data_IF_891672369009
#
_entry.id   IF_891672369009
#
_cell.length_a   1.000
_cell.length_b   1.000
_cell.length_c   1.000
_cell.angle_alpha   90.00
_cell.angle_beta   90.00
_cell.angle_gamma   90.00
#
_symmetry.space_group_name_H-M   'P 1'
#
loop_
_entity.id
_entity.type
_entity.pdbx_description
1 polymer ?
#
# COMPACT_ATOMS: atom_id res chain seq x y z
N UNK A 1 28.64 13.60 -3.04
CA UNK A 1 28.11 13.45 -4.06
C UNK A 1 27.20 11.94 -3.62
N UNK A 2 25.84 12.90 -3.16
CA UNK A 2 24.57 12.33 -2.73
C UNK A 2 23.80 11.48 -3.45
N UNK A 3 23.06 10.71 -2.44
CA UNK A 3 22.44 9.01 -2.93
C UNK A 3 21.37 8.97 -4.25
N UNK A 4 21.31 10.68 -4.66
CA UNK A 4 19.62 10.61 -5.27
C UNK A 4 19.70 10.75 -6.59
N UNK A 5 20.58 10.11 -7.31
CA UNK A 5 20.43 10.13 -8.82
C UNK A 5 19.73 8.71 -9.14
N UNK A 6 19.97 7.40 -8.25
CA UNK A 6 20.18 6.45 -8.79
C UNK A 6 17.73 5.83 -8.60
N UNK A 7 17.78 5.56 -9.94
CA UNK A 7 16.22 4.94 -10.30
C UNK A 7 15.12 3.87 -9.13
N UNK A 8 14.67 4.50 -8.81
CA UNK A 8 13.99 3.39 -6.94
C UNK A 8 12.50 3.20 -8.04
N UNK A 9 12.46 1.79 -7.45
CA UNK A 9 11.09 2.01 -7.66
C UNK A 9 9.80 2.39 -6.39
N UNK A 10 8.96 3.38 -6.89
CA UNK A 10 8.24 4.37 -6.05
C UNK A 10 6.84 3.72 -6.04
N UNK A 11 5.81 3.76 -4.92
CA UNK A 11 4.88 3.79 -4.98
C UNK A 11 4.33 4.80 -3.32
N UNK A 12 2.79 5.22 -3.57
CA UNK A 12 2.13 5.72 -2.07
C UNK A 12 1.12 4.77 -1.36
N UNK A 13 0.98 4.68 -0.11
CA UNK A 13 0.49 4.08 0.04
C UNK A 13 -0.21 4.18 2.07
N UNK A 14 -1.22 4.11 2.03
CA UNK A 14 -1.71 4.49 3.58
C UNK A 14 -0.76 3.01 4.76
N UNK A 15 -0.02 3.84 5.57
CA UNK A 15 0.58 3.22 6.87
C UNK A 15 -0.57 3.10 7.93
N UNK A 16 -0.44 1.65 8.68
CA UNK A 16 -0.98 1.06 9.79
C UNK A 16 -0.21 1.57 11.05
N UNK A 17 -0.79 1.94 11.60
CA UNK A 17 -0.04 2.36 13.56
C UNK A 17 0.01 0.75 13.65
N UNK A 18 0.95 1.12 14.86
CA UNK A 18 1.54 -0.08 15.40
C UNK A 18 0.09 -1.66 15.96
N UNK A 19 -1.05 -0.86 16.64
CA UNK A 19 -1.97 -1.53 16.76
C UNK A 19 -2.55 -2.02 15.84
N UNK A 20 -2.90 -1.34 14.76
CA UNK A 20 -3.66 -2.17 13.39
C UNK A 20 -2.30 -3.01 12.53
N UNK A 21 -1.25 -2.49 12.74
CA UNK A 21 -0.01 -3.32 11.83
C UNK A 21 -0.15 -4.79 12.78
N UNK A 22 -0.49 -4.64 13.97
CA UNK A 22 -0.13 -6.03 15.08
C UNK A 22 -1.40 -6.71 14.89
N UNK A 23 -2.46 -6.38 13.93
CA UNK A 23 -3.81 -7.17 13.73
C UNK A 23 -3.89 -7.31 12.61
N UNK A 24 -2.88 -6.85 11.82
CA UNK A 24 -2.94 -7.20 10.46
C UNK A 24 -1.39 -8.82 10.32
N UNK A 25 -0.85 -8.52 11.21
CA UNK A 25 -0.09 -9.13 11.50
C UNK A 25 -0.65 -10.83 11.66
N UNK A 26 -1.66 -10.63 13.02
CA UNK A 26 -2.03 -11.96 13.39
C UNK A 26 -2.92 -12.78 12.09
N UNK A 27 -3.01 -11.93 11.21
CA UNK A 27 -3.68 -12.44 9.59
C UNK A 27 -2.28 -13.16 9.05
N UNK A 28 -2.05 -13.50 9.10
CA UNK A 28 -0.59 -13.85 8.38
C UNK A 28 -0.60 -15.20 8.45
N UNK A 29 -0.54 -16.05 9.96
CA UNK A 29 -0.89 -17.72 9.66
C UNK A 29 -1.64 -18.25 8.93
N UNK A 30 -2.90 -17.36 8.47
CA UNK A 30 -3.95 -18.15 7.70
C UNK A 30 -3.68 -17.68 5.96
N UNK A 31 -2.61 -17.08 5.92
CA UNK A 31 -1.31 -16.68 4.79
C UNK A 31 -0.23 -17.83 4.24
N UNK A 32 -0.73 -18.56 4.51
CA UNK A 32 0.38 -19.99 3.77
C UNK A 32 1.34 -19.23 2.93
N UNK A 33 2.61 -18.78 3.43
CA UNK A 33 3.88 -18.16 2.35
C UNK A 33 4.76 -17.41 2.82
N UNK A 34 5.62 -16.96 1.97
CA UNK A 34 6.66 -16.43 2.60
C UNK A 34 6.28 -14.57 3.15
N UNK A 35 5.72 -14.88 4.48
CA UNK A 35 5.06 -13.48 4.90
C UNK A 35 5.81 -12.31 4.61
N UNK A 36 4.94 -11.50 4.50
CA UNK A 36 5.71 -9.90 4.61
C UNK A 36 6.07 -9.21 5.78
N UNK A 37 7.09 -8.91 5.93
CA UNK A 37 7.76 -7.92 7.18
C UNK A 37 6.59 -7.27 8.02
N UNK A 38 6.74 -7.28 9.16
CA UNK A 38 5.86 -6.35 9.65
C UNK A 38 5.76 -5.00 9.74
N UNK A 39 6.96 -4.08 9.46
CA UNK A 39 7.07 -2.81 8.90
C UNK A 39 6.89 -2.78 7.55
N UNK A 40 6.74 -3.42 5.86
CA UNK A 40 6.02 -3.74 5.29
C UNK A 40 4.58 -3.62 5.28
N UNK A 41 4.08 -4.04 5.82
CA UNK A 41 2.58 -4.26 6.09
C UNK A 41 2.17 -2.84 5.75
N UNK A 42 1.25 -2.77 4.53
CA UNK A 42 0.97 -1.36 3.91
C UNK A 42 -0.68 -1.65 3.03
N UNK A 43 -1.49 -0.86 2.66
CA UNK A 43 -2.12 -0.48 1.78
C UNK A 43 -1.49 0.36 0.44
N UNK A 44 -1.42 -0.47 -0.89
CA UNK A 44 -0.54 0.83 -1.60
C UNK A 44 -1.79 1.41 -2.86
N UNK A 45 -1.54 3.01 -3.15
CA UNK A 45 -2.59 3.72 -3.69
C UNK A 45 -2.65 3.86 -5.10
N UNK A 46 -0.96 3.56 -5.65
CA UNK A 46 -0.90 3.96 -6.59
C UNK A 46 0.88 3.40 -6.69
N UNK A 47 1.08 1.90 -7.51
CA UNK A 47 2.40 1.94 -7.81
C UNK A 47 2.90 2.73 -9.51
N UNK A 48 4.01 2.99 -9.19
CA UNK A 48 4.71 3.97 -10.11
C UNK A 48 6.02 3.67 -10.89
N UNK A 49 6.55 1.85 -10.52
CA UNK A 49 7.41 1.26 -11.30
C UNK A 49 8.57 2.13 -11.15
N UNK A 50 10.00 2.04 -12.00
CA UNK A 50 11.01 2.32 -11.83
C UNK A 50 11.37 3.78 -12.20
N UNK A 51 11.21 4.82 -11.38
CA UNK A 51 10.97 6.43 -11.70
C UNK A 51 12.40 6.49 -11.52
N UNK A 52 13.37 7.88 -12.12
CA UNK A 52 14.53 8.42 -12.24
C UNK A 52 14.49 9.34 -10.46
N UNK A 53 15.64 9.68 -9.77
CA UNK A 53 15.38 10.13 -8.45
C UNK A 53 15.01 11.29 -8.73
N UNK A 54 15.43 12.10 -9.51
CA UNK A 54 14.41 13.68 -9.91
C UNK A 54 13.00 13.73 -9.70
N UNK A 55 12.68 12.41 -9.83
CA UNK A 55 11.23 12.28 -9.64
C UNK A 55 10.29 12.64 -8.06
N UNK A 56 11.27 12.30 -7.38
CA UNK A 56 11.08 12.18 -5.75
C UNK A 56 10.61 13.64 -5.62
N UNK A 57 11.19 14.78 -5.68
CA UNK A 57 10.79 15.73 -5.58
C UNK A 57 9.00 16.77 -5.97
N UNK A 58 8.78 16.24 -6.89
CA UNK A 58 7.84 16.27 -7.64
C UNK A 58 5.82 15.75 -6.96
N UNK A 59 6.64 14.18 -6.43
CA UNK A 59 5.64 13.71 -5.74
C UNK A 59 5.75 13.84 -4.50
N UNK A 60 6.81 14.19 -4.24
CA UNK A 60 6.68 14.75 -2.01
C UNK A 60 6.17 16.47 -2.10
N UNK A 61 6.01 16.61 -3.28
CA UNK A 61 4.72 17.99 -3.71
C UNK A 61 3.13 17.56 -3.62
N UNK A 62 3.24 16.74 -4.51
CA UNK A 62 1.88 15.75 -4.97
C UNK A 62 1.05 15.27 -3.31
N UNK A 63 2.72 14.76 -2.32
CA UNK A 63 1.89 14.76 -0.89
C UNK A 63 0.90 15.42 -0.14
N UNK A 64 2.25 16.69 -0.36
CA UNK A 64 1.94 17.52 0.65
C UNK A 64 0.66 18.54 0.25
N UNK A 65 0.51 18.55 -1.13
CA UNK A 65 -0.97 19.40 -1.22
C UNK A 65 -2.41 18.50 -1.18
N UNK A 66 -2.31 16.83 -0.89
CA UNK A 66 -3.49 16.03 -0.98
C UNK A 66 -4.11 16.22 0.02
N UNK A 67 -5.66 15.99 -0.63
CA UNK A 67 -6.23 16.67 0.85
C UNK A 67 -6.66 14.85 1.64
N UNK A 68 -7.31 15.46 2.84
CA UNK A 68 -6.81 13.29 3.48
C UNK A 68 -7.80 13.91 4.71
N UNK A 69 -9.32 13.58 4.23
CA UNK A 69 -10.26 13.21 5.15
C UNK A 69 -9.80 11.89 6.45
N UNK A 70 -10.33 12.15 7.46
CA UNK A 70 -10.64 11.07 8.31
C UNK A 70 -11.03 10.15 7.50
N UNK A 71 -10.67 8.81 7.29
CA UNK A 71 -10.61 7.50 6.89
C UNK A 71 -10.41 6.17 7.39
N UNK A 72 -11.69 5.38 7.58
CA UNK A 72 -11.67 4.43 8.09
C UNK A 72 -11.75 3.21 7.44
N UNK A 73 -10.98 2.17 7.22
CA UNK A 73 -11.57 1.14 6.61
C UNK A 73 -11.85 -0.09 7.54
N UNK A 74 -12.71 -0.86 6.79
CA UNK A 74 -12.88 -2.08 7.71
C UNK A 74 -12.17 -3.31 7.12
N UNK A 75 -11.78 -4.15 7.13
CA UNK A 75 -11.08 -5.30 6.82
C UNK A 75 -11.41 -6.52 6.99
N UNK A 76 -12.29 -6.97 6.10
CA UNK A 76 -13.46 -8.25 6.55
C UNK A 76 -13.22 -9.09 5.74
N UNK A 77 -12.31 -9.28 4.61
CA UNK A 77 -12.05 -10.10 3.58
C UNK A 77 -10.32 -10.79 3.39
N UNK A 78 -10.47 -12.08 3.37
CA UNK A 78 -8.70 -12.74 2.57
C UNK A 78 -9.41 -12.94 1.27
N UNK A 79 -8.29 -12.73 0.28
CA UNK A 79 -8.45 -13.37 -0.90
C UNK A 79 -6.93 -13.95 -1.21
N UNK A 80 -6.91 -14.04 -2.95
CA UNK A 80 -5.78 -14.69 -3.70
C UNK A 80 -5.82 -13.85 -4.35
N UNK A 81 -4.72 -13.74 -5.10
CA UNK A 81 -3.77 -13.13 -6.27
C UNK A 81 -3.21 -14.69 -7.23
N UNK A 82 -4.03 -14.60 -8.15
CA UNK A 82 -3.19 -16.20 -8.82
C UNK A 82 -2.17 -15.99 -9.47
N UNK A 83 -2.10 -14.90 -10.12
CA UNK A 83 -1.18 -14.44 -11.21
C UNK A 83 0.70 -14.42 -10.31
N UNK A 84 0.08 -13.48 -9.29
CA UNK A 84 1.49 -13.20 -8.71
C UNK A 84 1.85 -13.78 -7.11
N UNK A 85 0.56 -14.85 -6.98
CA UNK A 85 0.75 -15.63 -5.74
C UNK A 85 0.74 -14.43 -4.40
N UNK A 86 -0.06 -14.25 -4.30
CA UNK A 86 -0.32 -13.26 -3.22
C UNK A 86 -1.48 -13.39 -2.32
N UNK A 87 -0.74 -13.74 -1.18
CA UNK A 87 -2.55 -13.59 -0.28
C UNK A 87 -2.28 -12.41 0.40
N UNK A 88 -3.41 -11.82 0.82
CA UNK A 88 -4.10 -10.60 1.08
C UNK A 88 -5.17 -10.57 1.98
N UNK A 89 -5.03 -9.22 2.52
CA UNK A 89 -6.36 -8.83 3.47
C UNK A 89 -7.03 -7.98 2.75
N UNK A 90 -8.49 -7.47 2.88
CA UNK A 90 -9.04 -6.34 2.38
C UNK A 90 -10.37 -6.07 2.63
N UNK A 91 -11.07 -5.77 1.90
CA UNK A 91 -12.74 -5.18 2.44
C UNK A 91 -13.21 -5.42 1.06
N UNK A 92 -14.75 -6.32 1.40
CA UNK A 92 -15.78 -6.51 0.88
C UNK A 92 -16.07 -5.13 -0.03
N UNK A 93 -16.38 -4.00 0.59
CA UNK A 93 -17.13 -2.55 0.15
C UNK A 93 -15.92 -1.87 0.99
N UNK A 94 -14.97 -0.91 -0.52
CA UNK A 94 -14.10 -0.39 0.00
C UNK A 94 -15.25 1.25 0.23
N UNK A 95 -14.96 2.06 1.03
CA UNK A 95 -15.41 3.19 1.64
C UNK A 95 -15.26 4.31 0.41
N UNK A 96 -16.66 5.02 -0.01
CA UNK A 96 -16.31 5.73 -0.79
C UNK A 96 -14.97 6.96 -0.55
N UNK A 97 -14.53 7.27 0.52
CA UNK A 97 -13.52 8.06 0.36
C UNK A 97 -12.07 7.78 0.32
N UNK A 98 -11.81 6.18 0.36
CA UNK A 98 -10.88 5.44 -0.09
C UNK A 98 -10.59 5.92 -1.59
N UNK A 99 -11.40 5.44 -2.02
CA UNK A 99 -12.03 5.10 -3.92
C UNK A 99 -11.55 7.02 -4.34
N UNK A 100 -12.27 8.35 -3.56
CA UNK A 100 -11.92 9.53 -3.84
C UNK A 100 -10.42 10.08 -3.61
N UNK A 101 -10.09 9.05 -2.42
CA UNK A 101 -8.68 9.56 -2.00
C UNK A 101 -7.63 9.34 -3.10
N UNK A 102 -8.05 7.78 -3.51
CA UNK A 102 -6.97 7.17 -4.66
C UNK A 102 -7.12 8.33 -5.99
N UNK A 103 -8.44 8.28 -6.58
CA UNK A 103 -8.91 8.64 -7.54
C UNK A 103 -7.95 10.29 -7.52
N UNK A 104 -8.06 10.96 -6.49
CA UNK A 104 -7.24 12.32 -6.91
C UNK A 104 -6.23 12.24 -6.82
N UNK A 105 -5.34 10.88 -5.99
CA UNK A 105 -4.02 10.89 -6.14
C UNK A 105 -3.68 10.53 -7.64
N UNK A 106 -4.48 9.82 -8.11
CA UNK A 106 -4.58 9.40 -9.97
C UNK A 106 -4.05 10.42 -10.79
N UNK A 107 -4.88 11.60 -10.36
CA UNK A 107 -5.41 12.74 -10.90
C UNK A 107 -3.88 13.81 -10.85
N UNK A 108 -3.46 13.67 -9.82
CA UNK A 108 -2.57 14.60 -9.33
C UNK A 108 -1.42 13.98 -9.72
N UNK A 109 -1.54 12.72 -10.42
CA UNK A 109 0.13 12.07 -10.93
C UNK A 109 0.02 12.30 -12.07
N UNK A 110 -1.42 11.99 -12.86
CA UNK A 110 -1.33 12.28 -14.43
C UNK A 110 -1.00 13.69 -14.90
N UNK A 111 -1.80 14.76 -13.85
CA UNK A 111 -1.57 15.73 -14.22
C UNK A 111 0.05 16.38 -13.96
N UNK A 112 1.05 15.75 -13.25
CA UNK A 112 2.63 16.21 -13.28
C UNK A 112 2.94 14.98 -14.51
N UNK A 113 2.52 14.53 -14.99
CA UNK A 113 3.57 13.48 -16.29
C UNK A 113 3.20 12.24 -15.77
N UNK A 114 3.25 11.59 -14.67
CA UNK A 114 3.06 10.47 -14.31
C UNK A 114 2.10 9.48 -14.76
N UNK A 115 2.61 8.28 -14.95
CA UNK A 115 1.71 6.85 -15.72
C UNK A 115 1.73 6.18 -14.30
N UNK A 116 1.26 5.90 -13.34
CA UNK A 116 0.82 4.86 -12.33
C UNK A 116 0.62 3.50 -12.92
N UNK A 117 0.56 2.46 -12.79
CA UNK A 117 0.20 1.32 -13.23
C UNK A 117 -1.28 1.01 -12.78
N UNK A 118 -2.20 1.04 -13.84
CA UNK A 118 -3.33 0.61 -13.44
C UNK A 118 -4.02 -0.36 -14.21
N UNK A 119 -3.77 -1.32 -15.00
CA UNK A 119 -3.76 -2.40 -15.88
C UNK A 119 -5.11 -3.56 -15.20
N UNK A 120 -5.04 -3.59 -13.79
CA UNK A 120 -6.54 -4.08 -12.82
C UNK A 120 -7.09 -3.30 -12.03
N UNK A 121 -7.63 -2.10 -12.45
CA UNK A 121 -8.52 -1.75 -11.71
C UNK A 121 -7.67 -1.11 -9.67
N UNK A 122 -8.23 -0.85 -9.42
CA UNK A 122 -7.87 -0.15 -7.96
C UNK A 122 -8.26 -1.17 -7.01
N UNK A 123 -7.75 -2.16 -6.67
CA UNK A 123 -8.36 -3.42 -5.72
C UNK A 123 -7.67 -3.26 -4.14
N UNK A 124 -8.44 -2.05 -3.28
CA UNK A 124 -7.66 -2.06 -2.09
C UNK A 124 -7.10 -3.41 -1.02
N UNK A 125 -5.60 -3.52 -0.75
CA UNK A 125 -5.64 -4.73 -0.24
C UNK A 125 -4.20 -4.32 0.41
N UNK A 126 -3.95 -5.09 1.66
CA UNK A 126 -2.98 -5.01 2.57
C UNK A 126 -2.27 -6.71 1.89
N UNK A 127 -0.82 -6.75 1.51
CA UNK A 127 -0.73 -7.87 1.07
C UNK A 127 0.21 -8.64 2.39
N UNK A 128 -0.23 -9.68 2.47
CA UNK A 128 0.06 -10.57 3.81
C UNK A 128 1.65 -11.32 3.59
N UNK A 129 1.43 -12.33 2.57
CA UNK A 129 2.65 -13.10 2.11
C UNK A 129 2.44 -13.03 0.76
N UNK A 130 3.68 -13.32 0.14
CA UNK A 130 4.24 -13.51 -1.20
C UNK A 130 4.21 -15.14 -1.05
N UNK A 131 4.74 -15.46 -2.98
CA UNK A 131 4.71 -16.56 -3.23
C UNK A 131 3.90 -17.57 -2.77
N UNK A 132 2.57 -16.93 -2.40
CA UNK A 132 1.75 -17.84 -1.27
C UNK A 132 0.75 -18.97 -2.08
N UNK A 133 0.49 -20.14 -1.61
CA UNK A 133 -0.66 -20.80 -1.82
C UNK A 133 -1.70 -20.28 -1.70
N UNK A 134 -2.85 -20.41 -2.20
CA UNK A 134 -4.14 -20.21 -2.01
C UNK A 134 -4.91 -20.03 -0.26
N UNK A 135 -5.19 -19.37 0.35
CA UNK A 135 -6.23 -19.51 1.50
C UNK A 135 -6.88 -20.35 1.47
N UNK A 136 -7.25 -21.70 2.87
CA UNK A 136 -8.63 -22.09 2.77
C UNK A 136 -9.85 -21.65 2.75
N UNK A 137 -11.06 -22.13 2.13
CA UNK A 137 -12.19 -21.51 2.07
C UNK A 137 -13.13 -20.92 3.42
N UNK A 138 -12.13 -21.85 4.77
CA UNK A 138 -12.50 -21.53 5.58
C UNK A 138 -11.93 -20.68 6.87
N UNK A 139 -10.99 -20.14 6.28
CA UNK A 139 -10.36 -19.10 6.77
C UNK A 139 -11.04 -18.02 7.07
N UNK A 140 -11.60 -17.57 8.41
CA UNK A 140 -12.61 -16.80 9.31
C UNK A 140 -11.78 -16.05 10.35
N UNK A 141 -11.81 -14.56 10.37
CA UNK A 141 -11.12 -13.70 11.17
C UNK A 141 -12.13 -12.80 11.46
N UNK A 142 -12.06 -12.10 12.76
CA UNK A 142 -12.63 -11.43 13.45
C UNK A 142 -12.27 -9.93 12.64
N UNK A 143 -13.31 -9.26 12.07
CA UNK A 143 -12.94 -8.38 11.57
C UNK A 143 -12.29 -6.89 11.76
N UNK A 144 -11.46 -6.37 11.35
CA UNK A 144 -10.37 -5.27 12.12
C UNK A 144 -10.79 -4.31 11.48
N UNK A 145 -11.14 -3.14 12.29
CA UNK A 145 -10.80 -1.48 12.07
C UNK A 145 -10.16 -0.44 11.91
N UNK A 146 -9.70 -0.25 10.70
CA UNK A 146 -8.34 0.59 10.76
C UNK A 146 -8.49 1.72 10.51
N UNK A 147 -8.16 2.62 11.80
CA UNK A 147 -8.43 4.20 11.61
C UNK A 147 -7.26 4.55 10.71
N UNK A 148 -7.07 4.99 9.59
CA UNK A 148 -5.96 5.92 8.50
C UNK A 148 -5.80 7.10 9.00
N UNK A 149 -4.23 7.48 9.73
CA UNK A 149 -3.80 8.30 9.88
C UNK A 149 -2.81 8.61 9.39
N UNK A 150 -2.01 7.79 8.05
CA UNK A 150 -0.22 7.94 7.75
C UNK A 150 -0.73 7.27 6.54
N UNK A 151 -0.14 8.36 5.93
CA UNK A 151 0.18 8.04 4.00
C UNK A 151 1.76 8.30 3.87
N UNK A 152 2.40 7.80 2.89
CA UNK A 152 3.82 7.86 2.44
C UNK A 152 4.11 7.86 1.06
N UNK A 153 5.14 7.88 0.97
CA UNK A 153 5.83 8.10 -0.65
C UNK A 153 6.93 7.05 -0.61
N UNK A 154 6.71 6.11 -0.94
CA UNK A 154 8.41 4.82 -0.14
C UNK A 154 8.85 4.21 -1.54
N UNK A 155 10.17 3.69 -1.21
CA UNK A 155 11.17 3.39 -2.27
C UNK A 155 10.98 1.57 -1.94
N UNK A 156 10.97 1.46 -2.74
CA UNK A 156 11.24 -0.38 -2.89
C UNK A 156 12.30 -0.54 -3.21
N UNK A 157 13.75 -1.58 -2.92
CA UNK A 157 14.70 -1.76 -2.84
C UNK A 157 15.66 -1.55 -2.24
N UNK A 158 15.66 -1.46 -1.19
CA UNK A 158 16.79 -1.63 0.43
C UNK A 158 17.08 -3.06 0.55
N UNK A 159 18.57 -3.54 0.66
CA UNK A 159 19.27 -4.17 0.79
C UNK A 159 18.71 -5.61 1.96
N UNK A 160 17.82 -4.78 2.59
CA UNK A 160 17.49 -5.57 3.91
C UNK A 160 15.77 -5.80 3.58
N UNK A 161 15.53 -5.66 2.17
CA UNK A 161 13.60 -6.01 1.81
C UNK A 161 13.31 -4.84 2.44
N UNK A 162 13.07 -4.72 3.06
CA UNK A 162 12.36 -2.98 4.04
C UNK A 162 12.40 -1.99 2.74
N UNK A 163 10.88 -1.37 3.33
CA UNK A 163 10.64 -0.24 2.30
C UNK A 163 11.06 1.47 2.79
N UNK A 164 11.61 2.22 1.96
CA UNK A 164 12.11 3.14 2.66
C UNK A 164 11.41 4.37 2.24
N UNK A 165 10.70 5.21 3.64
CA UNK A 165 9.98 6.47 3.59
C UNK A 165 11.05 7.33 2.88
N UNK A 166 9.88 8.22 2.06
CA UNK A 166 11.06 9.21 1.37
C UNK A 166 10.09 10.31 1.57
N UNK A 167 9.07 10.60 2.31
CA UNK A 167 8.39 11.40 2.72
C UNK A 167 6.72 10.84 3.35
N UNK A 168 6.04 11.24 4.10
CA UNK A 168 5.11 10.99 5.11
C UNK A 168 4.49 12.18 5.07
N UNK A 169 2.61 12.23 5.62
CA UNK A 169 1.89 12.95 6.11
C UNK A 169 0.87 12.37 7.25
N UNK A 170 0.89 12.63 8.47
CA UNK A 170 -0.01 12.24 9.21
C UNK A 170 -1.22 12.93 8.88
N UNK A 171 -2.63 12.55 9.30
CA UNK A 171 -3.64 12.86 9.27
C UNK A 171 -4.99 12.41 10.05
#
# INVERSE_FOLDING_TARGET
MSQTDAAQRLFFALLPDAATRAALARLQPLAPGRAVPLENLHLTLAFLGRQPGAAVAPLERILARLALPPLALRVDTLGYFTGPRIAWAGMTRPPAALLDLQARLMAALQQAGFAPDSHAGFRPHVTLARQAAAPTADAAFAPLDWRVGRIALLASGAADGLYRTLAERAF
#
